data_IF_706352705401
#
_entry.id   IF_706352705401
#
_cell.length_a   1.000
_cell.length_b   1.000
_cell.length_c   1.000
_cell.angle_alpha   90.00
_cell.angle_beta   90.00
_cell.angle_gamma   90.00
#
_symmetry.space_group_name_H-M   'P 1'
#
loop_
_entity.id
_entity.type
_entity.pdbx_description
1 polymer ?
#
# COMPACT_ATOMS: atom_id res chain seq x y z
N UNK A 1 11.14 14.33 40.62
CA UNK A 1 10.68 15.44 40.04
C UNK A 1 8.91 15.33 39.85
N UNK A 2 8.20 15.89 39.97
CA UNK A 2 6.91 15.42 40.16
C UNK A 2 6.24 15.37 39.00
N UNK A 3 5.52 14.19 38.86
CA UNK A 3 4.76 14.06 37.80
C UNK A 3 3.75 14.54 37.78
N UNK A 4 3.03 14.94 38.54
CA UNK A 4 1.82 15.65 38.25
C UNK A 4 1.53 17.21 37.74
N UNK A 5 2.68 17.28 37.19
CA UNK A 5 2.34 18.99 36.46
C UNK A 5 1.00 18.44 35.31
N UNK A 6 0.19 19.26 35.06
CA UNK A 6 -0.75 19.02 34.17
C UNK A 6 -0.07 18.87 32.52
N UNK A 7 0.86 19.90 32.11
CA UNK A 7 1.38 19.75 30.77
C UNK A 7 1.93 18.40 30.47
N UNK A 8 2.47 17.68 31.69
CA UNK A 8 3.55 16.74 30.98
C UNK A 8 2.75 15.81 31.18
N UNK A 9 1.46 15.55 31.74
CA UNK A 9 0.45 14.66 31.47
C UNK A 9 -0.29 14.71 30.06
N UNK A 10 -0.55 15.48 30.30
CA UNK A 10 -0.87 16.14 28.73
C UNK A 10 -0.46 15.87 27.49
N UNK A 11 0.77 16.14 27.47
CA UNK A 11 2.02 15.59 25.98
C UNK A 11 2.27 14.36 26.09
N UNK A 12 2.22 13.45 27.39
CA UNK A 12 3.00 12.08 27.39
C UNK A 12 1.94 11.80 26.87
N UNK A 13 0.00 12.06 27.13
CA UNK A 13 -0.57 11.07 27.12
C UNK A 13 -1.27 10.84 25.65
N UNK A 14 -1.08 12.00 24.96
CA UNK A 14 -0.89 12.07 23.61
C UNK A 14 0.08 11.18 22.48
N UNK A 15 1.39 10.95 23.64
CA UNK A 15 2.74 9.87 22.78
C UNK A 15 2.19 8.57 23.34
N UNK A 16 1.59 8.51 24.42
CA UNK A 16 1.28 7.03 24.95
C UNK A 16 -0.05 6.34 24.09
N UNK A 17 -0.76 7.53 23.77
CA UNK A 17 -2.33 6.83 23.12
C UNK A 17 -2.06 6.90 21.78
N UNK A 18 -0.58 7.60 21.62
CA UNK A 18 -1.12 7.65 19.72
C UNK A 18 0.20 6.97 19.08
N UNK A 19 -0.61 6.08 18.33
CA UNK A 19 0.17 5.09 17.29
C UNK A 19 0.54 5.74 15.96
N UNK A 20 2.38 6.20 16.15
CA UNK A 20 2.69 6.35 15.44
C UNK A 20 2.76 5.92 14.36
N UNK A 21 2.46 6.57 12.88
CA UNK A 21 2.76 5.59 12.07
C UNK A 21 4.50 5.40 11.68
N UNK A 22 4.35 4.49 11.68
CA UNK A 22 6.02 3.19 11.03
C UNK A 22 6.04 3.85 9.77
N UNK A 23 6.58 4.61 9.48
CA UNK A 23 7.31 4.96 7.86
C UNK A 23 8.17 3.80 7.67
N UNK A 24 7.46 3.04 6.56
CA UNK A 24 8.28 2.22 5.78
C UNK A 24 9.28 2.62 4.54
N UNK A 25 10.15 2.50 4.20
CA UNK A 25 10.85 2.92 3.36
C UNK A 25 9.94 2.76 2.12
N UNK A 26 9.97 3.23 0.74
CA UNK A 26 9.31 3.29 -0.41
C UNK A 26 9.47 2.56 -0.68
N UNK A 27 9.10 1.60 -1.98
CA UNK A 27 9.18 0.41 -2.66
C UNK A 27 10.03 1.04 -3.99
N UNK A 28 11.29 0.52 -4.29
CA UNK A 28 11.16 0.91 -5.16
C UNK A 28 10.45 0.72 -7.13
N UNK A 29 10.66 1.34 -7.72
CA UNK A 29 9.55 1.30 -9.23
C UNK A 29 9.76 0.12 -9.75
N UNK A 30 10.93 -0.71 -9.49
CA UNK A 30 10.73 -1.78 -10.53
C UNK A 30 9.99 -3.23 -9.75
N UNK A 31 10.25 -2.92 -8.15
CA UNK A 31 9.38 -3.66 -6.70
C UNK A 31 8.13 -3.60 -7.09
N UNK A 32 7.69 -2.54 -7.16
CA UNK A 32 6.39 -2.16 -7.65
C UNK A 32 5.89 -2.95 -8.84
N UNK A 33 6.77 -2.98 -9.76
CA UNK A 33 5.95 -3.30 -11.22
C UNK A 33 6.07 -5.00 -11.13
N UNK A 34 6.61 -5.68 -10.43
CA UNK A 34 6.79 -7.16 -10.10
C UNK A 34 5.85 -7.58 -9.19
N UNK A 35 5.51 -7.05 -7.87
CA UNK A 35 4.85 -7.40 -7.10
C UNK A 35 2.94 -6.75 -8.11
N UNK A 36 2.79 -5.07 -8.88
CA UNK A 36 1.70 -5.86 -9.53
C UNK A 36 1.70 -6.81 -10.76
N UNK A 37 2.67 -7.27 -11.29
CA UNK A 37 2.66 -8.16 -11.95
C UNK A 37 2.40 -10.04 -11.27
N UNK A 38 2.75 -10.30 -9.83
CA UNK A 38 2.65 -10.70 -9.32
C UNK A 38 0.88 -10.83 -9.42
N UNK A 39 0.40 -9.84 -8.58
CA UNK A 39 -1.11 -9.51 -8.24
C UNK A 39 -1.93 -9.88 -9.26
N UNK A 40 -1.64 -9.76 -10.68
CA UNK A 40 -2.13 -10.10 -11.72
C UNK A 40 -1.62 -11.22 -12.36
N UNK A 41 -1.07 -12.22 -11.49
CA UNK A 41 -1.05 -13.32 -11.80
C UNK A 41 -0.55 -14.11 -13.57
N UNK A 42 -0.16 -12.53 -13.95
CA UNK A 42 0.88 -12.46 -14.89
C UNK A 42 2.47 -12.93 -15.17
N UNK A 43 2.36 -14.48 -15.46
CA UNK A 43 3.45 -14.98 -15.23
C UNK A 43 4.78 -14.62 -16.09
N UNK A 44 6.02 -14.31 -15.40
CA UNK A 44 7.41 -14.01 -16.16
C UNK A 44 7.74 -14.61 -17.78
N UNK A 45 7.04 -15.43 -17.41
CA UNK A 45 7.13 -16.40 -19.14
C UNK A 45 5.80 -15.96 -20.17
N UNK A 46 5.02 -15.20 -19.39
CA UNK A 46 4.15 -14.82 -20.61
C UNK A 46 4.04 -13.62 -20.94
N UNK A 47 4.40 -12.67 -19.84
CA UNK A 47 4.04 -11.33 -20.21
C UNK A 47 4.57 -10.75 -21.86
N UNK A 48 6.05 -11.17 -22.05
CA UNK A 48 6.56 -11.06 -23.08
C UNK A 48 5.38 -11.53 -24.42
N UNK A 49 4.69 -12.70 -24.40
CA UNK A 49 3.41 -12.82 -25.54
C UNK A 49 2.36 -12.22 -25.49
N UNK A 50 2.28 -11.63 -24.10
CA UNK A 50 1.04 -10.85 -23.88
C UNK A 50 1.05 -8.85 -24.65
N UNK A 51 2.54 -8.30 -24.36
CA UNK A 51 3.54 -7.61 -24.75
C UNK A 51 2.88 -7.29 -26.26
N UNK A 52 3.48 -8.19 -27.26
CA UNK A 52 3.31 -8.84 -28.24
C UNK A 52 1.94 -8.04 -28.80
N UNK A 53 1.03 -8.50 -28.02
CA UNK A 53 -0.13 -7.35 -28.37
C UNK A 53 -0.76 -6.11 -27.33
N UNK A 54 -0.29 -5.00 -27.87
CA UNK A 54 -0.14 -3.96 -27.34
C UNK A 54 -1.50 -3.45 -26.80
N UNK A 55 -2.08 -3.73 -27.55
CA UNK A 55 -3.95 -3.52 -27.39
C UNK A 55 -4.31 -4.19 -26.41
N UNK A 56 -4.27 -5.75 -26.08
CA UNK A 56 -4.69 -6.93 -25.16
C UNK A 56 -4.04 -6.18 -23.62
N UNK A 57 -2.59 -6.50 -24.10
CA UNK A 57 -1.63 -5.96 -22.89
C UNK A 57 -2.43 -4.34 -21.52
N UNK A 58 -2.73 -3.25 -22.81
CA UNK A 58 -3.34 -1.90 -22.20
C UNK A 58 -4.50 -2.45 -21.58
N UNK A 59 -5.30 -3.76 -22.06
CA UNK A 59 -6.31 -3.70 -21.70
C UNK A 59 -6.45 -4.97 -20.54
N UNK A 60 -5.62 -5.20 -20.02
CA UNK A 60 -5.34 -6.58 -19.13
C UNK A 60 -4.61 -5.77 -18.04
N UNK A 61 -3.49 -4.78 -18.32
CA UNK A 61 -2.99 -3.73 -17.34
C UNK A 61 -3.68 -2.92 -16.90
N UNK A 62 -5.08 -2.20 -17.38
CA UNK A 62 -5.71 -0.99 -16.76
C UNK A 62 -6.87 -1.77 -16.28
N UNK A 63 -7.33 -3.20 -16.67
CA UNK A 63 -8.57 -4.10 -16.21
C UNK A 63 -8.23 -4.06 -14.56
N UNK A 64 -6.76 -5.09 -14.63
CA UNK A 64 -6.34 -5.62 -13.26
C UNK A 64 -5.75 -4.59 -12.03
N UNK A 65 -5.05 -3.13 -13.43
CA UNK A 65 -4.83 -2.39 -12.17
C UNK A 65 -5.60 -1.50 -11.58
N UNK A 66 -7.19 -1.25 -11.78
CA UNK A 66 -8.39 -1.02 -11.09
C UNK A 66 -8.83 -1.92 -10.07
N UNK A 67 -8.76 -3.10 -10.33
CA UNK A 67 -9.06 -3.92 -9.09
C UNK A 67 -8.44 -4.28 -7.94
N UNK A 68 -7.07 -3.85 -8.37
CA UNK A 68 -5.86 -3.39 -7.80
C UNK A 68 -5.90 -2.47 -6.61
N UNK A 69 -6.06 -1.20 -7.30
CA UNK A 69 -6.47 -0.12 -6.27
C UNK A 69 -7.73 -0.27 -5.60
N UNK A 70 -8.81 -0.63 -6.18
CA UNK A 70 -9.78 -0.81 -5.17
C UNK A 70 -9.52 -1.65 -4.19
N UNK A 71 -9.00 -2.69 -4.28
CA UNK A 71 -8.62 -3.68 -3.14
C UNK A 71 -7.69 -2.86 -2.37
N UNK A 72 -6.92 -2.23 -2.39
CA UNK A 72 -6.14 -1.20 -1.76
C UNK A 72 -6.38 -0.13 -1.17
N UNK A 73 -7.86 0.37 -1.45
CA UNK A 73 -8.40 1.32 -1.06
C UNK A 73 -9.56 0.85 -0.09
N UNK A 74 -10.20 -0.67 -0.06
CA UNK A 74 -10.59 -0.62 0.97
C UNK A 74 -9.69 -1.50 2.44
N UNK A 75 -8.97 -2.36 1.83
CA UNK A 75 -7.86 -2.56 2.93
C UNK A 75 -7.32 -1.34 3.91
N UNK A 76 -7.06 0.01 3.00
CA UNK A 76 -6.77 1.10 3.89
C UNK A 76 -8.46 1.50 5.02
N UNK A 77 -9.20 1.03 4.11
CA UNK A 77 -10.90 1.91 5.01
C UNK A 77 -10.64 0.86 6.09
N UNK A 78 -10.67 -0.60 6.05
CA UNK A 78 -10.61 -1.57 7.12
C UNK A 78 -9.44 -1.35 8.19
N UNK A 79 -8.38 -0.39 8.21
CA UNK A 79 -7.38 -0.26 8.69
C UNK A 79 -7.80 0.76 9.49
N UNK A 80 -8.45 1.83 9.33
CA UNK A 80 -9.40 3.24 10.12
C UNK A 80 -10.21 2.71 10.89
N UNK A 81 -11.32 1.96 10.64
CA UNK A 81 -12.58 1.57 11.18
C UNK A 81 -12.40 0.89 12.50
N UNK A 82 -10.63 0.53 12.33
CA UNK A 82 -10.00 -0.53 14.14
C UNK A 82 -9.11 0.95 14.74
#
# INVERSE_FOLDING_TARGET
MKDNQIPKQFLYNELAQGKRQKHEPKLRYEDCIKNTLEMVEISENRWENLALGHSLWRKAVHHEGRELKQSGIKHEQLKRDV
#
